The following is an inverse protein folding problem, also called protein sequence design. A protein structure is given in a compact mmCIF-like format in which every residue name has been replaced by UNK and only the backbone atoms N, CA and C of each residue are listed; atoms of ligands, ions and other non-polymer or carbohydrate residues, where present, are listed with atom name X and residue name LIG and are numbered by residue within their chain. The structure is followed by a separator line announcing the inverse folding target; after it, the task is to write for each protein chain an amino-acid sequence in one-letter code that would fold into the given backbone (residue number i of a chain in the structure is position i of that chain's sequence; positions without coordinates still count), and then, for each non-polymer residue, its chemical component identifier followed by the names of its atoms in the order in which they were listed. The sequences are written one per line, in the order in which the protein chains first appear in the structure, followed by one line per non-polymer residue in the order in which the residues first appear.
data_IF_332562180333
#
_entry.id   IF_332562180333
#
_cell.length_a   1.000
_cell.length_b   1.000
_cell.length_c   1.000
_cell.angle_alpha   90.00
_cell.angle_beta   90.00
_cell.angle_gamma   90.00
#
_symmetry.space_group_name_H-M   'P 1'
#
loop_
_entity.id
_entity.type
_entity.pdbx_description
1 polymer ?
#
# COMPACT_ATOMS: atom_id res chain seq x y z
N UNK A 1 15.18 -21.36 16.87
CA UNK A 1 15.71 -20.95 18.47
C UNK A 1 15.07 -21.43 19.40
N UNK A 2 15.38 -21.99 20.48
CA UNK A 2 14.59 -22.75 21.37
C UNK A 2 15.19 -21.84 22.77
N UNK A 3 14.65 -21.08 23.27
CA UNK A 3 14.85 -20.76 24.88
C UNK A 3 14.62 -21.53 25.97
N UNK A 4 15.62 -22.01 26.77
CA UNK A 4 15.84 -23.20 28.19
C UNK A 4 15.50 -22.35 29.05
N UNK A 5 15.26 -20.86 29.22
CA UNK A 5 14.76 -20.56 30.73
C UNK A 5 15.24 -18.89 30.55
N UNK A 6 15.10 -18.05 31.67
CA UNK A 6 15.73 -16.91 31.82
C UNK A 6 15.65 -16.60 33.32
N UNK A 7 16.86 -15.71 33.40
CA UNK A 7 17.38 -14.98 34.86
C UNK A 7 17.99 -13.75 34.77
N UNK A 8 17.70 -12.89 35.85
CA UNK A 8 18.10 -11.65 36.24
C UNK A 8 18.88 -11.50 36.45
N UNK A 9 19.92 -10.92 35.55
CA UNK A 9 21.68 -10.31 35.55
C UNK A 9 21.79 -8.88 35.64
N UNK A 10 22.58 -8.70 36.71
CA UNK A 10 22.98 -7.41 36.66
C UNK A 10 23.97 -7.18 36.07
N UNK A 11 24.05 -6.18 34.52
CA UNK A 11 24.61 -5.83 33.15
C UNK A 11 24.71 -4.03 33.35
N UNK A 12 25.87 -4.45 32.70
CA UNK A 12 26.76 -2.54 32.90
C UNK A 12 26.38 -2.41 30.91
N UNK A 13 26.35 -1.13 30.73
CA UNK A 13 26.61 -0.23 29.84
C UNK A 13 26.73 0.92 29.61
N UNK A 14 28.00 1.22 28.78
CA UNK A 14 28.66 2.52 29.43
C UNK A 14 28.44 3.00 31.20
N UNK A 15 28.24 3.78 31.50
CA UNK A 15 28.14 4.39 33.33
C UNK A 15 26.69 4.07 33.37
N UNK A 16 25.71 3.18 32.80
CA UNK A 16 24.54 2.92 33.50
C UNK A 16 25.13 1.33 33.82
N UNK A 17 24.24 0.85 35.09
CA UNK A 17 24.61 -0.11 35.39
C UNK A 17 22.79 -1.00 36.01
N UNK A 18 21.93 -1.46 35.62
CA UNK A 18 20.56 -2.23 35.72
C UNK A 18 20.94 -4.01 35.70
N UNK A 19 19.66 -4.35 36.45
CA UNK A 19 19.33 -5.33 36.41
C UNK A 19 18.01 -5.95 35.28
N UNK A 20 18.47 -6.99 34.79
CA UNK A 20 17.66 -7.06 33.24
C UNK A 20 18.00 -8.71 32.73
N UNK A 21 16.46 -9.23 32.96
CA UNK A 21 16.38 -10.63 32.17
C UNK A 21 17.42 -11.09 30.91
N UNK A 22 17.87 -11.93 31.47
CA UNK A 22 18.66 -12.40 29.94
C UNK A 22 17.97 -13.80 29.59
N UNK A 23 17.94 -14.55 28.79
CA UNK A 23 17.07 -15.55 27.89
C UNK A 23 18.56 -16.73 27.59
N UNK A 24 18.68 -17.60 27.87
CA UNK A 24 19.12 -18.75 27.79
C UNK A 24 18.85 -19.63 26.39
N UNK A 25 19.76 -19.78 25.61
CA UNK A 25 19.54 -20.77 24.40
C UNK A 25 20.03 -21.83 24.02
N UNK A 26 19.48 -22.63 23.62
CA UNK A 26 19.45 -24.27 23.45
C UNK A 26 20.81 -24.26 22.41
N UNK A 27 22.10 -24.63 22.17
CA UNK A 27 22.64 -24.29 21.24
C UNK A 27 23.42 -23.19 20.88
N UNK A 28 23.21 -22.18 21.45
CA UNK A 28 23.45 -20.99 21.41
C UNK A 28 23.02 -19.99 20.57
N UNK A 29 23.88 -18.90 19.91
CA UNK A 29 23.39 -17.64 18.92
C UNK A 29 24.13 -16.76 18.99
N UNK A 30 23.82 -15.66 18.01
CA UNK A 30 24.06 -14.48 18.10
C UNK A 30 23.31 -13.88 18.78
N UNK A 31 24.24 -12.71 20.41
CA UNK A 31 23.05 -12.58 21.26
C UNK A 31 22.62 -11.17 20.87
N UNK A 32 21.24 -10.95 20.92
CA UNK A 32 20.25 -10.30 20.52
C UNK A 32 20.12 -9.54 21.66
N UNK A 33 19.92 -8.20 21.93
CA UNK A 33 20.27 -7.22 23.11
C UNK A 33 18.11 -6.59 23.07
N UNK A 34 17.37 -6.99 23.07
CA UNK A 34 16.01 -7.24 23.37
C UNK A 34 15.49 -5.59 23.45
N UNK A 35 14.17 -5.13 23.19
CA UNK A 35 13.75 -3.70 23.75
C UNK A 35 13.59 -3.47 24.86
N UNK A 36 13.57 -4.28 25.69
CA UNK A 36 13.31 -4.32 27.57
C UNK A 36 14.63 -3.74 27.91
N UNK A 37 15.76 -3.63 26.92
CA UNK A 37 17.29 -3.23 27.09
C UNK A 37 17.53 -1.79 27.01
N UNK A 38 16.52 -1.03 25.90
CA UNK A 38 17.01 0.42 25.23
C UNK A 38 16.46 1.51 26.39
N UNK A 39 15.28 1.19 26.77
CA UNK A 39 14.68 2.68 27.74
C UNK A 39 15.93 2.80 28.99
N UNK A 40 16.41 1.36 30.07
CA UNK A 40 17.59 1.72 30.65
C UNK A 40 18.57 1.81 30.26
N UNK A 41 18.87 1.79 29.44
CA UNK A 41 20.60 2.21 28.70
C UNK A 41 20.71 3.45 27.71
N UNK A 42 19.43 4.01 27.61
CA UNK A 42 18.96 5.37 26.70
C UNK A 42 19.61 4.45 25.34
N UNK A 43 19.36 3.54 24.68
CA UNK A 43 19.96 3.06 23.32
C UNK A 43 19.14 3.83 22.43
N UNK A 44 19.29 4.84 21.52
CA UNK A 44 18.86 5.68 20.83
C UNK A 44 18.93 4.72 19.79
N UNK A 45 18.32 3.76 18.57
CA UNK A 45 18.22 3.87 17.22
C UNK A 45 18.26 5.15 16.98
N UNK A 46 18.89 5.56 15.68
CA UNK A 46 19.03 6.34 14.99
C UNK A 46 18.47 5.63 13.52
N UNK A 47 17.38 5.33 13.04
CA UNK A 47 16.38 4.79 11.73
C UNK A 47 16.42 6.30 10.98
N UNK A 48 17.10 6.67 10.11
CA UNK A 48 16.80 7.38 8.80
C UNK A 48 15.01 7.41 8.54
N UNK A 49 14.68 8.20 9.10
CA UNK A 49 12.86 8.25 8.84
C UNK A 49 12.55 8.53 8.18
N UNK A 50 12.06 8.17 6.70
CA UNK A 50 10.86 8.28 5.98
C UNK A 50 9.64 8.54 6.47
N UNK A 51 9.88 9.85 7.06
CA UNK A 51 8.43 10.02 8.16
C UNK A 51 7.45 10.27 7.76
N UNK A 52 6.61 9.51 7.26
CA UNK A 52 5.19 8.97 6.72
C UNK A 52 4.25 10.10 8.25
N UNK A 53 4.51 11.32 8.24
CA UNK A 53 3.85 11.86 8.91
C UNK A 53 2.34 12.16 8.00
N UNK A 54 1.28 11.74 8.42
CA UNK A 54 -0.25 12.16 7.84
C UNK A 54 -0.54 13.00 9.16
N UNK A 55 0.08 13.99 9.76
CA UNK A 55 0.20 15.68 10.12
C UNK A 55 -0.93 16.36 9.27
N UNK A 56 -1.88 16.71 9.54
CA UNK A 56 -2.77 17.85 9.22
C UNK A 56 -2.15 19.32 9.63
N UNK A 57 -1.25 19.07 9.23
CA UNK A 57 -0.42 20.68 10.24
C UNK A 57 -0.30 21.66 9.03
N UNK A 58 -0.93 22.50 8.96
CA UNK A 58 -0.96 24.04 8.07
C UNK A 58 0.99 23.94 7.86
N UNK A 59 0.69 23.31 6.46
CA UNK A 59 2.65 23.45 6.09
C UNK A 59 3.37 24.57 6.20
N UNK A 60 4.13 24.57 7.37
CA UNK A 60 5.19 25.78 7.41
C UNK A 60 6.39 25.21 6.24
N UNK A 61 6.55 26.21 5.62
CA UNK A 61 7.48 26.63 4.55
C UNK A 61 8.75 26.40 5.03
N UNK A 62 8.85 25.12 4.98
CA UNK A 62 11.14 24.88 5.11
C UNK A 62 11.06 23.66 4.40
N UNK A 63 11.68 23.98 2.89
CA UNK A 63 11.99 22.83 2.28
C UNK A 63 10.72 22.76 0.99
N UNK A 64 10.13 23.72 0.69
CA UNK A 64 9.21 23.60 -0.79
C UNK A 64 9.98 23.31 -1.83
N UNK A 65 11.24 23.35 -1.87
CA UNK A 65 12.39 23.01 -3.18
C UNK A 65 12.77 21.40 -3.26
N UNK A 66 12.48 20.50 -2.98
CA UNK A 66 13.58 19.42 -3.27
C UNK A 66 11.89 19.08 -4.19
N UNK A 67 10.56 18.58 -3.61
CA UNK A 67 9.52 17.54 -4.52
C UNK A 67 9.05 18.90 -5.40
N UNK A 68 9.28 20.03 -5.64
CA UNK A 68 8.50 20.34 -6.85
C UNK A 68 9.58 20.59 -7.91
N UNK A 69 10.59 19.90 -7.63
CA UNK A 69 11.71 19.77 -8.75
C UNK A 69 11.26 18.67 -9.52
N UNK A 70 10.74 17.49 -8.48
CA UNK A 70 10.02 16.64 -9.66
C UNK A 70 8.98 16.70 -10.32
N UNK A 71 8.03 17.37 -9.94
CA UNK A 71 7.03 18.13 -10.42
C UNK A 71 7.21 19.04 -11.64
N UNK A 72 8.35 19.78 -11.34
CA UNK A 72 8.55 20.71 -12.78
C UNK A 72 9.59 19.57 -13.19
N UNK A 73 10.09 18.84 -13.34
CA UNK A 73 11.19 17.96 -13.88
C UNK A 73 10.23 16.71 -14.85
N UNK A 74 8.97 15.83 -14.13
CA UNK A 74 7.90 15.02 -15.13
C UNK A 74 6.64 15.78 -14.62
N UNK A 75 6.59 17.21 -15.35
CA UNK A 75 5.18 17.34 -15.22
C UNK A 75 3.88 16.24 -16.10
N UNK A 76 4.17 15.65 -16.34
CA UNK A 76 3.20 14.19 -17.32
C UNK A 76 2.84 13.55 -16.39
N UNK A 77 3.54 13.01 -15.47
CA UNK A 77 3.56 12.22 -14.48
C UNK A 77 2.53 12.51 -13.03
N UNK A 78 2.70 14.03 -13.16
CA UNK A 78 1.51 14.42 -11.78
C UNK A 78 0.68 15.55 -12.56
N UNK A 79 0.48 15.52 -13.76
CA UNK A 79 -0.96 15.97 -14.75
C UNK A 79 -2.13 15.41 -13.75
N UNK A 80 -3.18 16.03 -13.23
CA UNK A 80 -4.31 15.72 -13.03
C UNK A 80 -5.10 15.10 -14.07
N UNK A 81 -5.53 13.93 -13.87
CA UNK A 81 -6.13 13.52 -14.78
C UNK A 81 -5.87 11.48 -14.32
N UNK A 82 -6.51 11.04 -15.55
CA UNK A 82 -6.04 9.47 -15.44
C UNK A 82 -4.67 9.44 -16.76
N UNK A 83 -3.91 8.51 -16.52
CA UNK A 83 -2.74 8.72 -17.81
C UNK A 83 -3.69 7.30 -18.46
N UNK A 84 -3.15 7.33 -20.09
CA UNK A 84 -3.49 6.41 -20.63
C UNK A 84 -2.13 5.74 -21.14
N UNK A 85 -2.47 4.30 -21.16
CA UNK A 85 -1.12 3.26 -21.58
C UNK A 85 -0.96 3.90 -23.66
N UNK A 86 0.62 4.39 -23.14
CA UNK A 86 1.04 4.29 -24.43
C UNK A 86 1.61 3.48 -25.64
N UNK A 87 1.92 1.95 -24.44
CA UNK A 87 2.41 1.06 -25.42
C UNK A 87 1.19 0.00 -26.48
N UNK A 88 1.90 -0.73 -26.98
CA UNK A 88 0.75 -1.83 -28.21
C UNK A 88 0.10 -2.74 -28.02
N UNK A 89 -0.70 -2.68 -28.20
CA UNK A 89 -2.06 -3.15 -27.97
C UNK A 89 -2.13 -4.67 -26.63
N UNK A 90 -2.75 -4.39 -25.76
CA UNK A 90 -2.60 -5.16 -24.55
C UNK A 90 -3.70 -6.65 -25.37
N UNK A 91 -2.64 -7.84 -24.80
CA UNK A 91 -3.72 -9.12 -25.16
C UNK A 91 -3.81 -9.68 -24.09
N UNK A 92 -4.92 -10.49 -24.49
CA UNK A 92 -5.59 -11.12 -23.13
C UNK A 92 -5.43 -12.40 -23.45
N UNK A 93 -4.61 -13.62 -23.29
CA UNK A 93 -4.40 -14.99 -24.25
C UNK A 93 -5.54 -16.17 -22.98
N UNK A 94 -6.50 -16.39 -23.69
CA UNK A 94 -7.27 -16.84 -23.00
C UNK A 94 -6.95 -18.85 -22.78
N UNK A 95 -7.55 -19.20 -21.69
CA UNK A 95 -7.01 -20.68 -21.29
C UNK A 95 -7.44 -21.50 -22.14
N UNK A 96 -7.15 -22.78 -22.32
CA UNK A 96 -7.48 -23.46 -23.49
C UNK A 96 -8.52 -24.42 -23.11
N UNK A 97 -9.90 -23.88 -24.22
CA UNK A 97 -11.19 -24.77 -24.02
C UNK A 97 -11.95 -23.42 -23.54
N UNK A 98 -11.51 -22.27 -23.33
CA UNK A 98 -12.41 -20.92 -22.94
C UNK A 98 -13.75 -20.86 -23.62
N UNK A 99 -14.76 -20.70 -23.10
CA UNK A 99 -16.17 -20.48 -23.66
C UNK A 99 -16.62 -18.95 -23.25
N UNK A 100 -17.30 -18.32 -24.77
CA UNK A 100 -17.82 -17.02 -24.52
C UNK A 100 -18.87 -17.12 -23.83
N UNK A 101 -19.63 -16.07 -22.90
CA UNK A 101 -20.04 -16.59 -22.15
C UNK A 101 -20.78 -15.00 -21.99
N UNK A 102 -22.15 -15.01 -22.81
CA UNK A 102 -23.08 -13.52 -22.19
C UNK A 102 -24.32 -13.97 -21.61
N UNK A 103 -24.11 -13.16 -20.53
CA UNK A 103 -24.96 -13.47 -19.27
C UNK A 103 -25.74 -11.93 -19.62
N UNK A 104 -27.39 -11.72 -19.38
CA UNK A 104 -27.92 -11.24 -19.22
C UNK A 104 -27.81 -10.12 -18.21
N UNK A 105 -28.65 -9.00 -18.86
CA UNK A 105 -28.66 -7.59 -17.60
C UNK A 105 -29.38 -7.64 -16.69
N UNK A 106 -29.49 -7.81 -15.42
CA UNK A 106 -30.19 -7.68 -14.33
C UNK A 106 -30.93 -6.21 -13.79
N UNK A 107 -31.94 -6.30 -13.68
CA UNK A 107 -32.90 -5.22 -13.10
C UNK A 107 -32.08 -4.17 -11.96
N UNK A 108 -31.54 -2.80 -12.37
CA UNK A 108 -31.10 -2.35 -11.31
C UNK A 108 -32.14 -2.09 -10.04
N UNK A 109 -31.83 -1.69 -9.01
CA UNK A 109 -32.81 -1.43 -8.07
C UNK A 109 -33.29 0.39 -8.28
N UNK A 110 -34.29 0.81 -8.24
CA UNK A 110 -34.83 2.26 -8.94
C UNK A 110 -34.17 2.53 -8.01
N UNK A 111 -33.76 2.81 -6.83
CA UNK A 111 -33.12 3.87 -6.30
C UNK A 111 -31.61 3.67 -6.22
N UNK A 112 -31.02 3.17 -7.07
CA UNK A 112 -29.88 3.23 -7.59
C UNK A 112 -29.87 3.66 -9.22
N UNK A 113 -30.82 3.28 -10.09
CA UNK A 113 -30.26 3.66 -11.72
C UNK A 113 -30.13 5.05 -12.14
N UNK A 114 -30.16 6.45 -11.29
CA UNK A 114 -29.60 7.22 -11.85
C UNK A 114 -28.28 7.55 -11.12
N UNK A 115 -27.79 6.85 -10.04
CA UNK A 115 -26.07 6.82 -9.85
C UNK A 115 -25.59 5.74 -10.62
N UNK A 116 -26.20 4.79 -10.87
CA UNK A 116 -25.30 3.94 -12.16
C UNK A 116 -24.96 4.56 -13.36
N UNK A 117 -26.11 5.40 -13.67
CA UNK A 117 -26.39 6.02 -14.95
C UNK A 117 -24.90 7.32 -14.85
N UNK A 118 -25.31 7.93 -14.12
CA UNK A 118 -24.23 9.50 -14.20
C UNK A 118 -22.47 8.55 -13.85
N UNK A 119 -22.29 7.23 -13.59
CA UNK A 119 -21.14 6.92 -13.20
C UNK A 119 -20.55 5.90 -14.54
N UNK A 120 -21.58 5.61 -15.57
CA UNK A 120 -21.30 5.11 -16.55
C UNK A 120 -21.01 6.41 -17.93
N UNK A 121 -22.14 7.66 -17.69
CA UNK A 121 -21.31 8.79 -18.29
C UNK A 121 -20.54 9.39 -17.68
N UNK A 122 -19.88 9.37 -16.71
CA UNK A 122 -18.77 9.74 -16.25
C UNK A 122 -17.80 8.88 -16.83
N UNK A 123 -17.63 7.54 -16.31
CA UNK A 123 -16.74 6.75 -17.36
C UNK A 123 -16.45 6.47 -18.66
N UNK A 124 -17.31 7.31 -19.79
CA UNK A 124 -17.89 7.10 -21.39
C UNK A 124 -17.20 8.79 -21.55
N UNK A 125 -17.32 9.59 -20.81
CA UNK A 125 -16.75 10.84 -20.80
C UNK A 125 -15.16 10.93 -20.59
N UNK A 126 -14.94 10.21 -19.93
CA UNK A 126 -13.59 10.04 -18.82
C UNK A 126 -12.46 9.48 -20.12
N UNK A 127 -13.74 8.14 -21.40
CA UNK A 127 -12.75 7.49 -22.12
C UNK A 127 -12.65 6.20 -21.14
N UNK A 128 -12.52 5.66 -20.31
CA UNK A 128 -12.45 4.66 -19.64
C UNK A 128 -13.22 3.23 -19.99
N UNK A 129 -14.68 3.85 -20.21
CA UNK A 129 -15.48 2.56 -21.21
C UNK A 129 -15.62 3.51 -22.61
N UNK A 130 -16.22 2.62 -22.88
CA UNK A 130 -16.72 3.11 -24.61
C UNK A 130 -17.93 1.76 -24.95
N UNK A 131 -19.17 2.43 -25.94
CA UNK A 131 -20.27 2.08 -26.11
C UNK A 131 -19.60 1.04 -26.96
N UNK A 132 -19.83 -0.84 -26.79
CA UNK A 132 -19.46 -1.42 -27.91
C UNK A 132 -20.72 -2.41 -28.36
N UNK A 133 -21.08 -2.47 -30.07
CA UNK A 133 -22.48 -2.76 -30.30
C UNK A 133 -22.64 -4.64 -30.79
N UNK A 134 -21.39 -4.99 -30.29
CA UNK A 134 -21.68 -6.56 -30.33
C UNK A 134 -20.52 -6.72 -29.63
N UNK A 135 -20.41 -7.76 -28.64
CA UNK A 135 -19.51 -9.05 -28.24
C UNK A 135 -20.37 -10.19 -27.99
N UNK A 136 -19.15 -11.30 -27.73
CA UNK A 136 -19.60 -12.59 -27.30
C UNK A 136 -19.65 -12.65 -25.72
N UNK A 137 -19.31 -11.71 -25.05
CA UNK A 137 -18.79 -11.43 -23.51
C UNK A 137 -19.64 -10.66 -23.30
N UNK A 138 -20.46 -10.98 -21.78
CA UNK A 138 -20.95 -9.75 -21.40
C UNK A 138 -21.59 -10.46 -19.62
N UNK A 139 -20.44 -9.12 -18.51
CA UNK A 139 -20.63 -9.90 -17.45
C UNK A 139 -22.01 -8.99 -16.43
N UNK A 140 -22.00 -9.17 -15.21
CA UNK A 140 -22.83 -8.57 -14.72
C UNK A 140 -22.05 -7.58 -13.96
N UNK A 141 -22.95 -6.43 -13.88
CA UNK A 141 -22.39 -5.20 -12.73
C UNK A 141 -22.66 -4.98 -11.47
N UNK A 142 -23.62 -5.85 -11.30
CA UNK A 142 -24.03 -6.06 -9.74
C UNK A 142 -23.70 -7.50 -9.73
N UNK A 143 -23.42 -7.94 -8.68
CA UNK A 143 -23.03 -9.17 -7.72
C UNK A 143 -24.31 -8.90 -6.45
N UNK A 144 -25.34 -10.11 -6.39
CA UNK A 144 -26.22 -9.79 -5.42
C UNK A 144 -25.81 -10.01 -4.05
#
# INVERSE_FOLDING_TARGET
MTVLGSFQARVQYKSVNCELEIFVMRNGGRPLLGRAWFGPFKININVPLHQIAAAHSKARALGSSKWLRFTDKYPEVFQPGLGKYKGPPIHIELVPGARTRFLKCRPVPLALVDRVKEEIERLDKRGSLEPVLWSDWASLLLRS
#
